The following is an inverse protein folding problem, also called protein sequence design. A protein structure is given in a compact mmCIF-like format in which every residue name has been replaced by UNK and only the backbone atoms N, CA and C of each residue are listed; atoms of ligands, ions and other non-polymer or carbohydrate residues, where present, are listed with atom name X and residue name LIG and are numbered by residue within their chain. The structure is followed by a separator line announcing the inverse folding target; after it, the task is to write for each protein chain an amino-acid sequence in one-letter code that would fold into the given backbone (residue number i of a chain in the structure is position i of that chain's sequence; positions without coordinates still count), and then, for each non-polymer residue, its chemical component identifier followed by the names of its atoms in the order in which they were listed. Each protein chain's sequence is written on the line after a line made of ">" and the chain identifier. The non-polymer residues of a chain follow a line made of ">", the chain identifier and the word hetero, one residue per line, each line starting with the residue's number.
data_IF_350016930427
#
_entry.id   IF_350016930427
#
_cell.length_a   1.000
_cell.length_b   1.000
_cell.length_c   1.000
_cell.angle_alpha   90.00
_cell.angle_beta   90.00
_cell.angle_gamma   90.00
#
_symmetry.space_group_name_H-M   'P 1'
#
loop_
_entity.id
_entity.type
_entity.pdbx_description
1 polymer ?
#
# COMPACT_ATOMS: atom_id res chain seq x y z
N UNK A 1 -38.63 49.71 68.07
CA UNK A 1 -37.93 48.75 67.46
C UNK A 1 -38.37 48.25 66.36
N UNK A 2 -37.56 48.55 65.14
CA UNK A 2 -38.06 48.23 63.84
C UNK A 2 -37.37 47.39 63.07
N UNK A 3 -37.22 46.49 62.47
CA UNK A 3 -37.36 45.89 61.87
C UNK A 3 -37.08 45.59 60.66
N UNK A 4 -35.50 45.35 59.70
CA UNK A 4 -36.02 45.71 58.32
C UNK A 4 -35.50 44.28 58.25
N UNK A 5 -36.06 43.70 57.43
CA UNK A 5 -35.85 41.90 56.50
C UNK A 5 -35.21 42.54 55.51
N UNK A 6 -33.77 41.99 55.10
CA UNK A 6 -33.10 41.71 53.63
C UNK A 6 -33.35 41.01 53.44
N UNK A 7 -33.93 40.62 51.55
CA UNK A 7 -34.42 39.79 50.55
C UNK A 7 -33.16 39.27 50.33
N UNK A 8 -32.40 37.95 50.24
CA UNK A 8 -31.81 37.25 49.71
C UNK A 8 -32.45 37.04 48.52
N UNK A 9 -31.83 37.35 47.25
CA UNK A 9 -32.20 36.89 45.61
C UNK A 9 -31.36 35.89 45.40
N UNK A 10 -31.27 34.75 45.66
CA UNK A 10 -29.95 33.68 44.47
C UNK A 10 -30.58 33.51 43.23
N UNK A 11 -29.42 34.08 42.75
CA UNK A 11 -29.28 33.83 40.82
C UNK A 11 -29.18 32.37 40.57
N UNK A 12 -29.69 31.20 40.52
CA UNK A 12 -29.26 30.24 39.86
C UNK A 12 -28.74 30.65 38.25
N UNK A 13 -27.93 30.64 37.80
CA UNK A 13 -27.24 30.66 36.54
C UNK A 13 -27.42 29.00 36.26
N UNK A 14 -28.43 28.51 35.34
CA UNK A 14 -28.13 27.74 34.44
C UNK A 14 -26.84 27.32 33.51
N UNK A 15 -25.55 26.82 33.15
CA UNK A 15 -24.53 26.66 32.84
C UNK A 15 -25.11 25.55 31.61
N UNK A 16 -25.61 25.75 30.18
CA UNK A 16 -26.16 24.95 29.88
C UNK A 16 -25.33 24.29 28.92
N UNK A 17 -24.91 23.66 29.50
CA UNK A 17 -23.99 22.09 28.80
C UNK A 17 -24.16 21.77 27.21
N UNK A 18 -23.92 22.28 26.44
CA UNK A 18 -24.09 21.70 25.04
C UNK A 18 -23.21 20.64 24.79
N UNK A 19 -23.80 19.36 24.97
CA UNK A 19 -23.49 18.21 24.61
C UNK A 19 -23.15 18.72 23.37
N UNK A 20 -22.12 18.08 22.87
CA UNK A 20 -21.24 18.33 21.75
C UNK A 20 -21.22 16.56 21.14
N UNK A 21 -22.32 16.43 20.04
CA UNK A 21 -22.87 15.29 19.85
C UNK A 21 -21.33 14.76 18.93
N UNK A 22 -21.14 13.55 19.60
CA UNK A 22 -19.85 12.23 19.33
C UNK A 22 -20.03 12.34 17.73
N UNK A 23 -19.51 12.57 16.99
CA UNK A 23 -19.69 11.85 15.66
C UNK A 23 -18.87 10.61 15.32
N UNK A 24 -19.70 9.68 14.73
CA UNK A 24 -19.51 8.39 14.92
C UNK A 24 -18.19 8.86 13.30
N UNK A 25 -17.21 7.85 12.79
CA UNK A 25 -17.02 7.85 11.70
C UNK A 25 -15.93 6.09 11.74
N UNK A 26 -16.61 6.06 10.04
CA UNK A 26 -16.04 4.47 9.71
C UNK A 26 -15.28 4.85 9.16
N UNK A 27 -14.12 3.61 9.53
CA UNK A 27 -12.57 3.81 9.26
C UNK A 27 -12.54 2.31 7.74
N UNK A 28 -12.06 3.40 6.43
CA UNK A 28 -11.28 2.47 5.76
C UNK A 28 -9.73 1.65 5.54
N UNK A 29 -9.09 0.99 5.54
CA UNK A 29 -7.78 0.95 5.60
C UNK A 29 -7.83 0.56 3.54
N UNK A 30 -6.40 1.07 3.26
CA UNK A 30 -5.96 0.62 2.47
C UNK A 30 -4.36 0.30 2.45
N UNK A 31 -4.22 -0.55 2.22
CA UNK A 31 -2.83 -1.05 2.35
C UNK A 31 -1.89 -1.60 1.10
N UNK A 32 -0.82 -1.37 1.33
CA UNK A 32 0.48 -1.97 -0.02
C UNK A 32 1.43 -3.06 0.58
N UNK A 33 2.25 -4.43 0.27
CA UNK A 33 2.73 -4.89 0.78
C UNK A 33 3.49 -5.91 -0.38
N UNK A 34 5.00 -5.40 -0.27
CA UNK A 34 5.56 -6.33 -1.39
C UNK A 34 5.71 -7.78 -0.21
N UNK A 35 5.44 -8.92 -1.00
CA UNK A 35 5.50 -9.99 -0.52
C UNK A 35 6.68 -10.98 -0.67
N UNK A 36 8.11 -10.31 -1.10
CA UNK A 36 9.22 -11.05 -1.38
C UNK A 36 9.12 -12.36 -1.43
N UNK A 37 9.04 -12.12 -3.44
CA UNK A 37 8.77 -13.12 -4.41
C UNK A 37 7.94 -14.70 -3.48
N UNK A 38 6.75 -14.94 -3.85
CA UNK A 38 5.81 -15.00 -3.35
C UNK A 38 5.74 -16.29 -4.24
N UNK A 39 6.57 -17.49 -4.87
CA UNK A 39 5.99 -18.78 -5.42
C UNK A 39 5.37 -19.54 -5.15
N UNK A 40 4.51 -20.57 -5.99
CA UNK A 40 4.40 -21.45 -6.02
C UNK A 40 5.73 -22.37 -5.86
N UNK A 41 5.62 -24.32 -6.27
CA UNK A 41 6.61 -25.07 -6.03
C UNK A 41 7.02 -25.66 -7.18
N UNK A 42 6.16 -24.72 -8.31
CA UNK A 42 6.25 -25.55 -9.67
C UNK A 42 6.69 -24.80 -10.46
N UNK A 43 7.48 -24.74 -11.68
CA UNK A 43 8.59 -24.47 -12.22
C UNK A 43 7.72 -24.11 -13.56
N UNK A 44 7.18 -22.16 -14.29
CA UNK A 44 6.77 -21.79 -15.25
C UNK A 44 8.25 -22.01 -16.55
N UNK A 45 8.04 -22.57 -17.14
CA UNK A 45 8.85 -22.59 -18.34
C UNK A 45 9.17 -21.34 -19.03
N UNK A 46 8.60 -20.30 -19.11
CA UNK A 46 8.13 -19.27 -19.82
C UNK A 46 8.76 -18.00 -19.24
N UNK A 47 9.15 -18.38 -17.47
CA UNK A 47 9.74 -17.24 -16.71
C UNK A 47 11.02 -17.76 -15.84
N UNK A 48 11.93 -16.89 -15.33
CA UNK A 48 13.32 -17.41 -14.60
C UNK A 48 12.66 -17.68 -12.68
N UNK A 49 12.04 -18.59 -12.32
CA UNK A 49 11.58 -18.83 -11.42
C UNK A 49 12.51 -20.08 -10.88
N UNK A 50 12.94 -20.86 -11.64
CA UNK A 50 13.65 -22.07 -11.90
C UNK A 50 14.55 -22.30 -10.70
N UNK A 51 15.15 -20.67 -9.84
CA UNK A 51 15.61 -21.09 -8.61
C UNK A 51 14.49 -21.00 -7.45
N UNK A 52 13.18 -21.01 -7.73
CA UNK A 52 12.22 -20.71 -6.61
C UNK A 52 11.41 -22.19 -6.78
N UNK A 53 12.08 -23.13 -6.96
CA UNK A 53 11.26 -24.90 -6.98
C UNK A 53 12.15 -25.79 -5.84
N UNK A 54 11.64 -26.45 -5.82
CA UNK A 54 12.30 -27.35 -4.71
C UNK A 54 13.75 -28.16 -5.13
N UNK A 55 13.85 -28.21 -6.35
CA UNK A 55 15.39 -28.82 -6.71
C UNK A 55 16.22 -27.57 -7.07
N UNK A 56 15.21 -26.18 -7.54
CA UNK A 56 15.95 -25.15 -7.64
C UNK A 56 17.28 -24.17 -6.20
N UNK A 57 18.22 -23.51 -6.72
CA UNK A 57 18.84 -22.89 -5.82
C UNK A 57 18.33 -22.85 -4.30
N UNK A 58 17.02 -21.83 -4.34
CA UNK A 58 16.71 -21.57 -2.92
C UNK A 58 15.92 -22.94 -2.47
N UNK A 59 15.80 -24.08 -2.98
CA UNK A 59 14.94 -25.12 -2.30
C UNK A 59 13.95 -24.36 -1.61
N UNK A 60 12.98 -24.50 -2.57
CA UNK A 60 11.58 -23.44 -2.61
C UNK A 60 10.95 -24.78 -2.08
N UNK A 61 10.84 -25.63 -1.02
CA UNK A 61 9.67 -26.56 -1.10
C UNK A 61 8.26 -26.51 -0.20
N UNK A 62 7.11 -27.42 -0.36
CA UNK A 62 5.94 -27.10 0.12
C UNK A 62 6.28 -26.64 1.30
N UNK A 63 6.70 -27.26 2.10
CA UNK A 63 6.77 -26.70 3.60
C UNK A 63 7.25 -25.27 3.74
N UNK A 64 7.99 -24.84 2.95
CA UNK A 64 8.68 -23.00 2.96
C UNK A 64 7.59 -22.36 2.64
N UNK A 65 6.86 -23.04 1.00
CA UNK A 65 5.75 -22.37 0.85
C UNK A 65 4.88 -22.01 1.86
N UNK A 66 3.94 -22.75 2.14
CA UNK A 66 3.13 -23.30 3.17
C UNK A 66 3.26 -22.23 4.78
N UNK A 67 5.02 -22.16 4.69
CA UNK A 67 5.09 -20.91 6.04
C UNK A 67 5.49 -19.75 5.53
N UNK A 68 5.71 -19.22 4.36
CA UNK A 68 5.67 -18.30 3.59
C UNK A 68 3.90 -17.66 3.62
N UNK A 69 2.82 -18.50 2.95
CA UNK A 69 1.59 -18.50 2.85
C UNK A 69 1.12 -18.15 3.97
N UNK A 70 1.61 -18.88 5.35
CA UNK A 70 0.85 -18.58 6.84
C UNK A 70 1.71 -16.84 6.90
N UNK A 71 3.17 -17.18 7.29
CA UNK A 71 3.56 -16.26 7.43
C UNK A 71 2.96 -14.29 6.97
N UNK A 72 2.71 -14.65 5.34
CA UNK A 72 2.00 -13.14 4.82
C UNK A 72 0.50 -12.97 5.07
N UNK A 73 -0.25 -14.55 5.42
CA UNK A 73 -1.37 -14.28 5.76
C UNK A 73 -1.83 -13.64 6.83
N UNK A 74 -0.97 -13.95 8.03
CA UNK A 74 -1.09 -13.30 9.14
C UNK A 74 -0.72 -11.53 9.18
N UNK A 75 -0.13 -11.01 8.20
CA UNK A 75 0.83 -10.37 7.90
C UNK A 75 -0.46 -8.92 7.74
N UNK A 76 -0.74 -9.68 6.75
CA UNK A 76 -2.15 -9.09 5.83
C UNK A 76 -3.54 -8.71 6.83
N UNK A 77 -3.69 -9.77 7.44
CA UNK A 77 -4.65 -9.89 8.69
C UNK A 77 -4.58 -8.37 9.34
N UNK A 78 -3.24 -8.28 9.79
CA UNK A 78 -3.24 -7.27 11.19
C UNK A 78 -2.71 -5.84 10.82
N UNK A 79 -2.51 -5.71 9.45
CA UNK A 79 -2.20 -4.10 8.76
C UNK A 79 -3.57 -3.25 9.40
N UNK A 80 -2.75 -2.31 10.39
CA UNK A 80 -4.21 -1.11 11.07
C UNK A 80 -4.72 -1.74 11.44
N UNK A 81 -4.82 -2.53 11.94
CA UNK A 81 -5.46 -3.48 13.35
C UNK A 81 -5.38 -2.11 14.21
N UNK A 82 -4.60 -1.87 15.21
CA UNK A 82 -4.43 -1.00 16.48
C UNK A 82 -5.87 -0.12 16.47
N UNK A 83 -5.87 0.77 15.16
CA UNK A 83 -7.38 1.40 15.13
C UNK A 83 -8.68 1.20 14.46
N UNK A 84 -8.35 -0.26 13.84
CA UNK A 84 -9.77 -0.51 13.22
C UNK A 84 -10.05 -1.73 13.51
N UNK A 85 -9.57 -2.16 14.04
CA UNK A 85 -9.49 -3.79 14.64
C UNK A 85 -10.07 -5.32 13.70
N UNK A 86 -9.37 -5.00 12.55
CA UNK A 86 -9.57 -5.37 11.06
C UNK A 86 -8.70 -5.41 10.30
N UNK A 87 -8.55 -6.24 8.79
CA UNK A 87 -8.11 -6.31 8.10
C UNK A 87 -7.63 -5.50 7.40
N UNK A 88 -7.09 -4.91 6.70
CA UNK A 88 -7.32 -4.02 5.18
C UNK A 88 -8.48 -4.15 4.67
N UNK A 89 -9.02 -3.02 3.94
CA UNK A 89 -10.13 -3.35 3.17
C UNK A 89 -9.71 -3.71 1.58
N UNK A 90 -8.45 -2.86 1.62
CA UNK A 90 -8.11 -2.60 0.14
C UNK A 90 -7.00 -2.74 0.30
N UNK A 91 -6.04 -4.01 0.28
CA UNK A 91 -4.14 -4.33 -0.19
C UNK A 91 -4.30 -4.30 -1.41
N UNK A 92 -2.83 -3.25 -2.11
CA UNK A 92 -2.25 -3.87 -2.72
C UNK A 92 -1.18 -4.71 -2.78
N UNK A 93 -0.60 -5.53 -3.32
CA UNK A 93 0.58 -6.52 -3.64
C UNK A 93 1.35 -6.58 -4.68
N UNK A 94 2.29 -6.99 -4.61
CA UNK A 94 3.41 -7.12 -5.22
C UNK A 94 4.61 -8.33 -5.06
N UNK A 95 5.06 -8.67 -5.98
CA UNK A 95 5.97 -10.15 -6.12
C UNK A 95 5.42 -11.37 -5.93
N UNK A 96 4.38 -11.19 -6.40
CA UNK A 96 3.67 -12.68 -6.36
C UNK A 96 3.78 -13.29 -7.45
N UNK A 97 3.67 -14.57 -7.58
CA UNK A 97 3.64 -15.13 -9.11
C UNK A 97 2.68 -15.19 -10.16
N UNK A 98 1.38 -16.09 -9.50
CA UNK A 98 0.48 -15.80 -10.38
C UNK A 98 -0.51 -16.03 -9.56
N UNK A 99 -1.79 -15.97 -9.98
CA UNK A 99 -3.24 -15.80 -9.18
C UNK A 99 -3.47 -16.99 -7.59
N UNK A 100 -2.73 -18.15 -8.33
CA UNK A 100 -2.98 -19.32 -7.21
C UNK A 100 -2.15 -19.31 -6.25
N UNK A 101 -1.20 -18.36 -6.15
CA UNK A 101 -0.60 -17.82 -4.88
C UNK A 101 -1.16 -17.30 -4.15
N UNK A 102 -2.27 -16.58 -4.60
CA UNK A 102 -3.19 -15.19 -4.03
C UNK A 102 -3.72 -16.31 -3.26
N UNK A 103 -5.17 -16.66 -4.34
CA UNK A 103 -5.80 -17.68 -3.70
C UNK A 103 -5.38 -18.39 -2.52
N UNK A 104 -4.09 -19.27 -2.70
CA UNK A 104 -3.84 -20.01 -1.52
C UNK A 104 -3.51 -18.77 0.23
N UNK A 105 -3.04 -17.64 -0.23
CA UNK A 105 -2.94 -16.58 0.56
C UNK A 105 -4.53 -15.96 1.48
N UNK A 106 -5.42 -15.74 0.58
CA UNK A 106 -6.85 -15.40 0.69
C UNK A 106 -7.72 -16.69 1.89
N UNK A 107 -7.18 -17.90 1.01
CA UNK A 107 -7.90 -19.09 1.66
C UNK A 107 -7.21 -19.65 2.94
N UNK A 108 -6.35 -19.06 3.41
CA UNK A 108 -5.55 -19.26 4.91
C UNK A 108 -6.17 -18.83 5.57
N UNK A 109 -6.68 -19.74 6.74
CA UNK A 109 -7.51 -19.24 8.13
C UNK A 109 -7.39 -18.01 8.53
N UNK A 110 -5.91 -17.13 8.55
CA UNK A 110 -6.10 -15.97 8.77
C UNK A 110 -6.69 -14.67 8.38
N UNK A 111 -7.01 -14.89 6.68
CA UNK A 111 -8.33 -14.45 5.99
C UNK A 111 -9.13 -14.73 5.16
N UNK A 112 -9.54 -15.77 5.12
CA UNK A 112 -10.26 -16.58 4.69
C UNK A 112 -12.13 -15.96 5.29
N UNK A 113 -11.98 -15.56 6.71
CA UNK A 113 -13.89 -14.94 7.59
C UNK A 113 -13.43 -13.63 6.57
N UNK A 114 -12.80 -13.10 5.65
CA UNK A 114 -12.70 -11.67 5.35
C UNK A 114 -13.40 -11.46 4.07
N UNK A 115 -13.86 -12.83 3.63
CA UNK A 115 -14.27 -12.66 2.03
C UNK A 115 -13.47 -12.05 0.88
N UNK A 116 -12.29 -11.68 0.71
CA UNK A 116 -11.68 -11.25 -0.21
C UNK A 116 -11.77 -11.49 -1.12
N UNK A 117 -12.23 -10.65 -2.43
CA UNK A 117 -11.57 -10.62 -3.61
C UNK A 117 -10.74 -10.18 -4.76
N UNK A 118 -10.35 -10.66 -5.36
CA UNK A 118 -8.72 -10.85 -6.16
C UNK A 118 -8.97 -10.37 -7.48
N UNK A 119 -8.11 -9.19 -7.68
CA UNK A 119 -7.63 -8.79 -9.24
C UNK A 119 -6.37 -8.65 -9.34
N UNK A 120 -6.15 -9.96 -10.88
CA UNK A 120 -4.52 -10.23 -10.67
C UNK A 120 -4.81 -10.10 -12.44
N UNK A 121 -3.41 -9.89 -12.96
CA UNK A 121 -3.43 -10.16 -14.17
C UNK A 121 -2.22 -10.46 -14.70
N UNK A 122 -1.56 -11.51 -15.11
CA UNK A 122 -0.46 -11.98 -15.34
C UNK A 122 0.29 -10.93 -16.23
N UNK A 123 1.57 -10.38 -15.70
CA UNK A 123 2.61 -9.41 -15.84
C UNK A 123 3.71 -9.99 -17.21
N UNK A 124 4.23 -9.06 -18.44
CA UNK A 124 5.37 -9.90 -19.05
C UNK A 124 6.48 -10.02 -18.34
N UNK A 125 7.22 -9.63 -16.80
CA UNK A 125 8.14 -9.91 -16.14
C UNK A 125 8.59 -11.53 -16.52
N UNK A 126 9.92 -11.17 -16.82
CA UNK A 126 11.14 -11.93 -17.16
C UNK A 126 11.11 -12.73 -15.87
N UNK A 127 11.32 -12.61 -14.44
CA UNK A 127 11.29 -13.32 -13.32
C UNK A 127 9.57 -14.11 -12.95
N UNK A 128 8.75 -13.78 -13.97
CA UNK A 128 6.98 -14.54 -13.57
C UNK A 128 6.87 -13.74 -12.36
N UNK A 129 7.12 -12.17 -11.59
CA UNK A 129 6.31 -11.79 -10.58
C UNK A 129 5.31 -10.39 -11.16
N UNK A 130 4.06 -10.72 -10.38
CA UNK A 130 2.78 -9.93 -10.45
C UNK A 130 2.78 -8.63 -9.66
N UNK A 131 1.54 -7.78 -9.59
CA UNK A 131 0.90 -7.28 -8.57
C UNK A 131 -0.56 -7.55 -8.86
N UNK A 132 -1.00 -7.51 -7.21
CA UNK A 132 -2.49 -7.78 -7.49
C UNK A 132 -3.21 -7.10 -6.76
N UNK A 133 -4.68 -6.79 -6.76
CA UNK A 133 -5.55 -6.04 -5.63
C UNK A 133 -6.31 -6.97 -4.61
N UNK A 134 -5.91 -7.00 -4.00
CA UNK A 134 -7.36 -7.89 -2.84
C UNK A 134 -8.31 -6.67 -2.51
N UNK A 135 -9.76 -7.10 -2.60
CA UNK A 135 -10.60 -5.97 -1.48
C UNK A 135 -11.51 -7.07 -0.82
N UNK A 136 -12.40 -6.54 0.54
CA UNK A 136 -13.20 -6.69 0.76
C UNK A 136 -14.42 -6.85 0.03
N UNK A 137 -15.25 -7.65 -0.15
CA UNK A 137 -16.63 -7.80 -0.91
C UNK A 137 -17.77 -6.89 -0.32
N UNK A 138 -17.18 -6.86 0.96
CA UNK A 138 -18.39 -6.39 1.74
C UNK A 138 -18.21 -4.56 1.82
N UNK A 139 -16.79 -4.14 1.17
CA UNK A 139 -16.46 -3.08 1.35
C UNK A 139 -16.41 -2.43 -0.03
N UNK A 140 -15.52 -3.25 -0.91
CA UNK A 140 -15.84 -2.71 -2.04
C UNK A 140 -16.66 -3.70 -3.68
N UNK A 141 -16.71 -2.99 -4.26
CA UNK A 141 -17.43 -3.05 -5.76
C UNK A 141 -16.90 -3.23 -6.79
N UNK A 142 -15.82 -3.69 -7.44
CA UNK A 142 -15.14 -3.26 -8.53
C UNK A 142 -16.46 -2.99 -9.68
N UNK A 143 -15.65 -1.92 -10.51
CA UNK A 143 -16.49 -1.52 -11.90
C UNK A 143 -16.19 -2.35 -13.09
N UNK A 144 -14.89 -1.89 -13.09
CA UNK A 144 -13.53 -1.54 -14.24
C UNK A 144 -12.50 -1.95 -13.80
N UNK A 145 -11.65 -2.65 -14.85
CA UNK A 145 -9.93 -3.25 -13.95
C UNK A 145 -9.62 -3.60 -15.20
N UNK A 146 -8.00 -3.10 -15.60
CA UNK A 146 -7.01 -3.21 -16.08
C UNK A 146 -6.06 -3.26 -16.22
N UNK A 147 -4.83 -3.91 -16.76
CA UNK A 147 -3.62 -4.13 -16.77
C UNK A 147 -2.98 -3.57 -17.79
N UNK A 148 -2.03 -2.03 -17.82
CA UNK A 148 -1.53 -1.11 -18.49
C UNK A 148 -0.24 -1.71 -18.42
N UNK A 149 0.31 -1.91 -19.80
CA UNK A 149 1.86 -2.35 -20.07
C UNK A 149 2.80 -1.47 -19.93
N UNK A 150 4.17 -1.37 -19.22
CA UNK A 150 4.85 -0.81 -19.29
C UNK A 150 6.04 -0.99 -20.25
N UNK A 151 6.08 -0.60 -21.20
CA UNK A 151 6.82 0.02 -22.21
C UNK A 151 8.56 0.05 -22.01
N UNK A 152 9.47 -0.77 -22.02
CA UNK A 152 10.73 -0.15 -21.93
C UNK A 152 12.14 -0.94 -22.86
N UNK A 153 12.87 -0.51 -22.99
CA UNK A 153 13.96 -0.94 -23.63
C UNK A 153 15.31 -0.95 -23.27
N UNK A 154 15.91 -1.62 -23.04
CA UNK A 154 17.20 -1.51 -22.68
C UNK A 154 18.22 -0.60 -23.62
N UNK A 155 19.97 -0.89 -22.90
CA UNK A 155 20.29 0.05 -23.79
C UNK A 155 21.01 -0.41 -24.83
N UNK A 156 20.59 -1.61 -25.71
CA UNK A 156 20.74 -2.41 -26.92
C UNK A 156 19.20 -1.57 -27.55
N UNK A 157 18.11 -1.04 -27.15
CA UNK A 157 16.92 -0.95 -27.79
C UNK A 157 16.31 -2.29 -28.17
N UNK A 158 16.61 -3.19 -27.50
CA UNK A 158 15.81 -4.41 -27.19
C UNK A 158 14.70 -4.48 -26.23
N UNK A 159 13.70 -4.76 -26.50
CA UNK A 159 12.46 -5.12 -25.48
C UNK A 159 12.97 -5.19 -24.11
N UNK A 160 12.83 -4.27 -23.19
CA UNK A 160 12.70 -5.17 -21.57
C UNK A 160 11.67 -4.96 -20.89
N UNK A 161 11.46 -6.31 -20.62
CA UNK A 161 9.54 -6.81 -19.96
C UNK A 161 9.94 -6.79 -18.49
N UNK A 162 8.75 -6.48 -18.04
CA UNK A 162 8.50 -5.94 -16.72
C UNK A 162 7.19 -6.01 -16.19
N UNK A 163 7.19 -5.92 -15.33
CA UNK A 163 5.30 -5.45 -14.36
C UNK A 163 4.91 -4.72 -14.84
N UNK A 164 3.35 -5.23 -15.15
CA UNK A 164 1.99 -3.50 -15.99
C UNK A 164 1.97 -3.34 -14.36
N UNK A 165 1.42 -1.85 -14.56
CA UNK A 165 0.75 -1.12 -13.62
C UNK A 165 -1.27 -1.93 -13.72
N UNK A 166 -1.71 -2.50 -12.64
CA UNK A 166 -2.84 -2.56 -12.59
C UNK A 166 -3.57 -1.46 -12.03
N UNK A 167 -4.92 -1.08 -12.88
CA UNK A 167 -5.86 0.15 -12.59
C UNK A 167 -7.01 -0.86 -12.15
N UNK A 168 -7.48 -0.51 -11.29
CA UNK A 168 -9.07 -0.81 -10.53
C UNK A 168 -9.70 0.11 -10.40
N UNK A 169 -11.06 0.57 -11.37
CA UNK A 169 -12.26 1.02 -10.35
C UNK A 169 -13.28 0.37 -9.94
N UNK A 170 -13.85 1.53 -8.62
CA UNK A 170 -14.99 0.98 -8.23
C UNK A 170 -15.79 1.61 -7.34
N UNK A 171 -16.68 1.56 -6.24
CA UNK A 171 -17.61 1.38 -5.42
C UNK A 171 -17.11 1.19 -3.90
N UNK A 172 -16.37 2.30 -3.02
CA UNK A 172 -16.01 1.76 -1.74
C UNK A 172 -17.24 2.43 -0.95
N UNK A 173 -18.21 1.40 -0.44
CA UNK A 173 -19.48 2.01 0.11
C UNK A 173 -20.01 2.79 -0.57
N UNK A 174 -20.14 2.56 -1.80
CA UNK A 174 -20.82 3.12 -2.85
C UNK A 174 -20.49 4.37 -3.18
N UNK A 175 -18.91 5.04 -2.81
CA UNK A 175 -18.12 6.07 -3.25
C UNK A 175 -17.36 5.77 -4.22
N UNK A 176 -17.24 6.32 -5.47
CA UNK A 176 -16.44 6.10 -6.63
C UNK A 176 -15.02 6.52 -6.18
N UNK A 177 -14.24 5.34 -6.57
CA UNK A 177 -12.89 5.02 -6.56
C UNK A 177 -11.77 4.44 -7.24
N UNK A 178 -10.57 5.09 -7.61
CA UNK A 178 -10.02 4.03 -8.70
C UNK A 178 -8.63 3.98 -7.85
N UNK A 179 -7.96 2.58 -8.11
CA UNK A 179 -6.77 2.02 -6.92
C UNK A 179 -5.43 1.87 -8.42
N UNK A 180 -4.43 2.15 -8.15
CA UNK A 180 -3.37 1.81 -8.92
C UNK A 180 -2.30 0.91 -8.30
N UNK A 181 -1.67 -0.05 -8.76
CA UNK A 181 -1.36 -1.03 -8.34
C UNK A 181 0.03 -1.02 -8.92
N UNK A 182 1.17 -0.62 -8.14
CA UNK A 182 2.64 -0.40 -9.12
C UNK A 182 3.12 -1.91 -8.30
N UNK A 183 4.60 -2.35 -9.17
CA UNK A 183 5.77 -2.17 -8.91
C UNK A 183 6.79 -1.99 -9.94
N UNK A 184 7.52 -0.99 -9.61
CA UNK A 184 8.27 -0.43 -10.32
C UNK A 184 9.97 -0.79 -10.76
N UNK A 185 10.61 -0.77 -12.04
CA UNK A 185 12.05 -1.43 -11.88
C UNK A 185 12.93 -0.88 -11.11
N UNK A 186 13.63 -2.52 -10.07
CA UNK A 186 14.33 -1.93 -8.81
C UNK A 186 15.19 -1.30 -9.22
N UNK A 187 16.20 -0.85 -8.50
CA UNK A 187 17.38 -0.03 -8.64
C UNK A 187 18.78 -1.51 -8.81
N UNK A 188 18.22 -2.35 -9.69
CA UNK A 188 19.36 -3.40 -10.21
C UNK A 188 20.35 -2.37 -11.03
N UNK A 189 21.68 -3.31 -11.23
CA UNK A 189 23.22 -2.76 -12.03
C UNK A 189 23.19 -1.27 -11.71
N UNK A 190 22.56 -0.45 -10.40
CA UNK A 190 23.02 0.68 -9.77
C UNK A 190 21.66 1.43 -9.99
N UNK A 191 21.75 2.78 -9.14
CA UNK A 191 20.13 3.69 -9.01
C UNK A 191 20.74 4.32 -10.53
N UNK A 192 21.56 4.77 -10.91
CA UNK A 192 21.74 5.92 -11.92
C UNK A 192 21.86 5.53 -13.36
N UNK A 193 21.55 3.60 -13.40
CA UNK A 193 21.55 3.18 -14.72
C UNK A 193 19.67 2.99 -14.96
N UNK A 194 19.60 2.35 -13.60
CA UNK A 194 18.53 2.20 -13.84
C UNK A 194 17.11 3.12 -13.49
N UNK A 195 17.01 4.45 -12.93
CA UNK A 195 16.35 5.43 -12.62
C UNK A 195 15.67 5.95 -14.04
N UNK A 196 16.26 5.68 -15.56
CA UNK A 196 15.51 6.14 -17.03
C UNK A 196 13.95 5.16 -16.27
N UNK A 197 14.75 4.09 -16.23
CA UNK A 197 13.03 3.23 -15.94
C UNK A 197 12.00 3.47 -15.07
N UNK A 198 12.48 3.37 -14.10
CA UNK A 198 11.07 4.20 -13.14
C UNK A 198 10.74 5.87 -13.42
N UNK A 199 11.74 6.62 -13.80
CA UNK A 199 11.00 7.50 -14.79
C UNK A 199 9.52 7.68 -15.72
N UNK A 200 10.18 6.07 -16.71
CA UNK A 200 9.26 6.02 -17.53
C UNK A 200 7.77 5.38 -16.86
N UNK A 201 7.94 4.40 -16.18
CA UNK A 201 7.16 3.96 -15.08
C UNK A 201 6.47 5.48 -14.29
N UNK A 202 6.95 6.44 -13.68
CA UNK A 202 6.40 7.31 -13.47
C UNK A 202 5.36 7.82 -14.48
N UNK A 203 6.15 7.93 -15.79
CA UNK A 203 5.06 8.53 -16.93
C UNK A 203 3.70 7.86 -17.26
N UNK A 204 4.10 6.67 -17.16
CA UNK A 204 2.99 5.69 -17.00
C UNK A 204 1.78 6.05 -16.18
N UNK A 205 2.42 5.80 -14.92
CA UNK A 205 1.47 6.18 -13.74
C UNK A 205 0.97 7.60 -14.09
N UNK A 206 1.75 8.45 -14.24
CA UNK A 206 0.75 9.66 -14.55
C UNK A 206 -0.09 9.68 -15.62
N UNK A 207 -0.02 9.31 -16.42
CA UNK A 207 -0.76 9.15 -17.89
C UNK A 207 -1.77 8.66 -17.47
N UNK A 208 -1.34 7.30 -17.03
CA UNK A 208 -3.02 6.85 -16.30
C UNK A 208 -4.06 7.95 -15.09
N UNK A 209 -3.39 8.75 -14.34
CA UNK A 209 -3.70 9.24 -13.66
C UNK A 209 -4.63 10.69 -14.27
N UNK A 210 -3.77 11.41 -14.94
CA UNK A 210 -4.62 12.09 -15.59
C UNK A 210 -5.78 12.02 -16.64
N UNK A 211 -5.41 10.29 -17.28
CA UNK A 211 -6.69 10.21 -18.43
C UNK A 211 -8.16 10.05 -17.41
N UNK A 212 -8.19 9.55 -15.83
CA UNK A 212 -9.16 9.53 -15.04
C UNK A 212 -9.59 10.74 -14.98
N UNK A 213 -8.74 11.64 -14.13
CA UNK A 213 -8.85 12.97 -13.88
C UNK A 213 -9.56 14.01 -14.98
N UNK A 214 -9.42 14.16 -16.57
CA UNK A 214 -10.16 14.50 -17.82
C UNK A 214 -11.33 13.65 -17.52
N UNK A 215 -11.58 12.54 -17.54
CA UNK A 215 -13.05 12.17 -17.63
C UNK A 215 -13.68 12.17 -16.50
N UNK A 216 -13.33 12.50 -15.25
CA UNK A 216 -13.62 13.05 -13.88
C UNK A 216 -12.70 13.60 -12.99
N UNK A 217 -12.88 14.88 -13.13
CA UNK A 217 -12.23 16.06 -12.22
C UNK A 217 -11.98 16.05 -10.89
N UNK A 218 -13.15 15.11 -10.33
CA UNK A 218 -13.37 14.76 -9.14
C UNK A 218 -12.72 13.39 -8.84
N UNK A 219 -12.04 12.92 -9.62
CA UNK A 219 -11.86 11.59 -9.37
C UNK A 219 -10.86 11.20 -8.11
N UNK A 220 -11.58 10.34 -7.10
CA UNK A 220 -10.71 9.93 -6.28
C UNK A 220 -9.61 9.01 -6.41
N UNK A 221 -8.27 8.85 -6.62
CA UNK A 221 -7.37 7.93 -7.38
C UNK A 221 -6.51 7.89 -6.49
N UNK A 222 -6.32 6.69 -5.83
CA UNK A 222 -4.99 6.39 -4.53
C UNK A 222 -4.08 5.31 -5.81
N UNK A 223 -2.81 5.83 -5.65
CA UNK A 223 -1.74 5.22 -6.44
C UNK A 223 -0.61 4.47 -5.41
N UNK A 224 -0.23 3.33 -5.42
CA UNK A 224 0.27 2.97 -3.82
C UNK A 224 1.29 1.20 -4.72
N UNK A 225 2.38 1.33 -4.04
CA UNK A 225 3.35 0.17 -4.83
C UNK A 225 4.85 0.34 -4.31
N UNK A 226 5.29 -0.29 -4.64
CA UNK A 226 7.20 -0.81 -4.38
C UNK A 226 6.95 0.14 -6.03
N UNK A 227 8.20 1.71 -5.48
CA UNK A 227 7.85 2.21 -6.56
C UNK A 227 9.65 2.80 -6.57
N UNK A 228 10.48 1.45 -5.81
CA UNK A 228 12.01 1.12 -5.72
C UNK A 228 12.38 3.05 -5.85
N UNK A 229 11.85 3.87 -5.70
CA UNK A 229 12.24 5.23 -5.21
C UNK A 229 11.71 5.93 -3.55
N UNK A 230 12.60 6.66 -3.30
CA UNK A 230 11.88 7.21 -2.34
C UNK A 230 11.23 8.78 -2.59
N UNK A 231 10.33 9.04 -1.50
CA UNK A 231 9.05 10.04 -2.02
C UNK A 231 9.84 11.47 -2.08
N UNK A 232 11.27 11.66 -2.30
CA UNK A 232 12.33 12.69 -2.76
C UNK A 232 12.52 12.48 -4.16
N UNK A 233 12.80 11.56 -4.49
CA UNK A 233 13.25 11.05 -6.17
C UNK A 233 12.53 11.80 -7.15
N UNK A 234 13.23 11.97 -8.24
CA UNK A 234 12.81 12.41 -9.59
C UNK A 234 11.57 12.09 -9.84
N UNK A 235 11.33 11.61 -10.02
CA UNK A 235 10.10 9.69 -10.23
C UNK A 235 8.55 10.96 -9.51
N UNK A 236 8.65 10.69 -8.55
CA UNK A 236 7.90 11.60 -7.66
C UNK A 236 7.77 12.92 -7.45
N UNK A 237 9.37 13.70 -7.70
CA UNK A 237 9.18 15.63 -7.44
C UNK A 237 8.86 16.01 -8.64
N UNK A 238 9.55 15.35 -9.95
CA UNK A 238 9.22 16.16 -11.09
C UNK A 238 8.28 15.31 -12.38
N UNK A 239 8.41 13.94 -12.57
CA UNK A 239 7.18 13.57 -12.99
C UNK A 239 5.95 13.36 -12.70
N UNK A 240 5.51 12.67 -11.50
CA UNK A 240 4.41 13.13 -10.60
C UNK A 240 3.23 14.15 -10.00
N UNK A 241 4.79 15.59 -9.69
CA UNK A 241 4.82 16.15 -8.98
C UNK A 241 4.13 16.46 -7.32
N UNK A 242 4.42 14.79 -6.74
CA UNK A 242 3.70 14.94 -5.44
C UNK A 242 4.32 15.63 -4.63
N UNK A 243 3.42 16.00 -4.02
CA UNK A 243 3.39 17.19 -2.66
C UNK A 243 3.56 16.66 -1.09
N UNK A 244 4.64 16.94 -0.07
CA UNK A 244 4.70 16.36 0.82
C UNK A 244 3.36 16.92 2.20
N UNK A 245 2.89 18.17 1.95
CA UNK A 245 2.64 19.08 3.12
C UNK A 245 0.86 19.46 2.61
N UNK A 246 0.09 18.96 3.34
CA UNK A 246 -1.73 19.28 2.86
C UNK A 246 -1.29 20.62 2.61
N UNK A 247 -0.80 21.94 3.24
CA UNK A 247 -1.22 23.23 2.62
C UNK A 247 -0.46 23.32 1.77
N UNK A 248 0.45 22.93 1.00
CA UNK A 248 0.91 22.93 -0.47
C UNK A 248 0.44 22.67 -1.59
N UNK A 249 -0.79 21.84 -1.24
CA UNK A 249 -1.99 21.55 -2.34
C UNK A 249 -3.10 22.16 -3.10
N UNK A 250 -3.02 22.45 -4.18
CA UNK A 250 -3.70 22.94 -5.12
C UNK A 250 -4.87 21.51 -5.81
N UNK A 251 -5.88 21.96 -6.64
CA UNK A 251 -6.74 21.00 -7.43
C UNK A 251 -5.81 20.35 -8.31
N UNK A 252 -6.10 18.77 -8.04
CA UNK A 252 -5.32 18.37 -8.95
C UNK A 252 -3.93 17.80 -8.60
N UNK A 253 -3.75 18.60 -7.44
CA UNK A 253 -2.25 17.81 -7.24
C UNK A 253 -2.24 16.32 -6.66
N UNK A 254 -1.44 15.73 -6.30
CA UNK A 254 -1.17 14.69 -6.27
C UNK A 254 -0.35 14.66 -4.35
N UNK A 255 -1.15 13.83 -3.26
CA UNK A 255 -0.55 14.20 -2.48
C UNK A 255 0.04 12.80 -1.69
N UNK A 256 1.11 12.93 -1.52
CA UNK A 256 1.80 12.07 -0.81
C UNK A 256 2.67 11.95 0.74
N UNK A 257 2.04 11.55 1.67
CA UNK A 257 2.09 11.27 3.16
C UNK A 257 2.86 10.35 3.22
N UNK A 258 4.06 9.64 2.92
CA UNK A 258 4.70 8.88 2.60
C UNK A 258 6.10 9.87 2.99
N UNK A 259 5.78 11.07 2.26
CA UNK A 259 7.47 12.40 2.20
C UNK A 259 7.46 12.56 3.62
N UNK A 260 6.64 12.84 4.47
CA UNK A 260 6.44 12.97 5.92
C UNK A 260 7.53 12.29 6.85
N UNK A 261 6.93 10.95 6.85
CA UNK A 261 7.05 9.49 7.17
C UNK A 261 8.77 9.38 7.02
N UNK A 262 9.38 9.54 5.54
CA UNK A 262 10.37 9.30 5.11
C UNK A 262 11.48 10.41 6.08
N UNK A 263 11.39 11.99 5.71
CA UNK A 263 11.76 13.06 6.23
C UNK A 263 11.85 12.52 8.08
N UNK A 264 11.30 11.77 8.45
CA UNK A 264 10.80 11.64 10.47
C UNK A 264 12.32 10.07 10.20
N UNK A 265 12.57 9.57 9.28
CA UNK A 265 13.65 8.59 9.06
C UNK A 265 12.43 7.19 9.22
N UNK A 266 11.47 7.24 9.09
CA UNK A 266 10.98 6.21 8.81
C UNK A 266 10.93 5.64 7.44
N UNK A 267 11.52 4.42 7.57
CA UNK A 267 11.49 3.46 5.88
C UNK A 267 10.34 2.12 6.18
N UNK A 268 10.61 1.60 5.11
CA UNK A 268 9.83 0.48 4.59
C UNK A 268 11.09 -1.18 4.11
N UNK A 269 12.05 -0.61 4.07
CA UNK A 269 13.12 -1.62 3.69
C UNK A 269 14.91 -0.53 3.90
N UNK A 270 15.54 -1.48 4.39
CA UNK A 270 16.93 -1.17 4.85
C UNK A 270 18.05 -1.79 3.86
N UNK A 271 18.74 -1.08 3.08
CA UNK A 271 19.83 -1.46 2.44
C UNK A 271 21.19 -0.81 2.84
N UNK A 272 22.16 -1.40 2.99
CA UNK A 272 23.62 -0.92 3.85
C UNK A 272 23.37 -0.36 4.63
N UNK A 273 22.58 -0.15 5.84
CA UNK A 273 22.39 0.43 6.76
C UNK A 273 21.58 2.30 6.70
N UNK A 274 20.82 2.02 5.20
CA UNK A 274 20.29 3.28 4.94
C UNK A 274 18.86 2.52 4.64
N UNK A 275 17.96 3.20 5.60
CA UNK A 275 16.28 3.36 5.56
C UNK A 275 16.13 3.83 4.15
N UNK A 276 15.35 3.30 2.81
CA UNK A 276 14.27 3.42 2.23
C UNK A 276 13.14 3.45 2.22
N UNK A 277 12.22 4.61 1.70
CA UNK A 277 10.53 4.18 1.40
C UNK A 277 10.18 4.06 0.60
N UNK A 278 10.28 2.92 -0.28
CA UNK A 278 9.83 2.35 -1.40
C UNK A 278 8.50 2.21 -1.57
N UNK A 279 8.08 1.50 -0.73
CA UNK A 279 6.52 1.08 -0.82
C UNK A 279 5.48 2.38 -0.49
N UNK A 280 4.95 3.09 -1.23
CA UNK A 280 4.21 4.09 -1.19
C UNK A 280 2.89 3.88 -1.51
N UNK A 281 1.86 5.04 -0.66
CA UNK A 281 0.59 4.93 -1.18
C UNK A 281 0.42 6.71 -1.33
N UNK A 282 0.22 7.42 -2.46
CA UNK A 282 -0.07 8.30 -3.21
C UNK A 282 -1.45 9.04 -3.77
N UNK A 283 -1.73 9.81 -3.03
CA UNK A 283 -3.38 10.21 -3.59
C UNK A 283 -4.14 11.54 -3.95
N UNK A 284 -4.97 11.88 -5.09
CA UNK A 284 -5.29 13.36 -5.85
C UNK A 284 -5.35 13.99 -4.50
N UNK A 285 -5.79 15.39 -4.44
CA UNK A 285 -5.58 16.25 -3.29
C UNK A 285 -7.32 16.25 -2.78
N UNK A 286 -8.15 15.71 -3.45
CA UNK A 286 -9.15 16.03 -3.37
C UNK A 286 -10.01 15.00 -2.21
N UNK A 287 -9.06 13.53 -1.87
CA UNK A 287 -9.20 12.72 -1.01
C UNK A 287 -8.25 13.62 0.70
N UNK A 288 -7.79 14.56 0.49
CA UNK A 288 -7.63 15.53 1.74
C UNK A 288 -9.00 16.38 1.98
N UNK A 289 -9.38 16.61 1.09
CA UNK A 289 -9.87 18.06 1.21
C UNK A 289 -11.87 18.22 1.21
N UNK A 290 -11.99 16.68 1.41
CA UNK A 290 -13.39 16.05 1.13
C UNK A 290 -13.93 16.90 2.36
N UNK A 291 -15.45 16.72 2.11
CA UNK A 291 -16.59 16.73 3.21
C UNK A 291 -16.72 15.68 4.36
N UNK A 292 -17.06 15.78 5.36
CA UNK A 292 -16.79 14.89 6.12
C UNK A 292 -18.22 13.16 5.85
N UNK A 293 -18.84 13.98 5.08
CA UNK A 293 -19.85 12.93 4.64
C UNK A 293 -19.68 11.95 3.45
N UNK A 294 -18.06 12.26 3.44
CA UNK A 294 -17.09 11.70 2.03
C UNK A 294 -15.95 10.76 2.46
N UNK A 295 -15.29 9.83 2.13
CA UNK A 295 -13.83 9.11 2.62
C UNK A 295 -13.08 10.35 2.64
N UNK A 296 -12.12 10.37 3.08
CA UNK A 296 -11.23 11.59 3.27
C UNK A 296 -10.16 11.15 4.11
N UNK A 297 -8.63 11.53 3.68
CA UNK A 297 -7.37 10.31 4.22
C UNK A 297 -7.27 11.26 5.56
N UNK A 298 -7.17 10.09 6.86
CA UNK A 298 -7.11 10.47 7.70
C UNK A 298 -5.42 10.80 8.39
N UNK A 299 -4.71 9.29 8.38
CA UNK A 299 -3.25 9.49 8.27
C UNK A 299 -2.96 8.05 7.96
N UNK A 300 -1.40 8.09 7.82
CA UNK A 300 -0.62 6.95 6.80
C UNK A 300 0.28 6.56 7.87
N UNK A 301 0.71 5.66 7.65
CA UNK A 301 1.69 4.85 8.25
C UNK A 301 2.75 3.64 7.91
N UNK A 302 4.03 3.05 8.70
CA UNK A 302 4.57 2.02 8.32
C UNK A 302 4.36 1.10 9.34
N UNK A 303 3.65 -0.23 8.78
CA UNK A 303 3.57 -1.59 9.77
C UNK A 303 4.36 -2.13 10.12
N UNK A 304 5.31 -2.55 11.23
CA UNK A 304 6.43 -2.69 11.95
C UNK A 304 6.28 -3.27 13.63
N UNK A 305 5.36 -3.78 13.46
CA UNK A 305 5.67 -4.69 14.59
C UNK A 305 6.70 -5.27 14.91
N UNK A 306 7.09 -5.84 16.24
CA UNK A 306 8.63 -6.22 16.94
C UNK A 306 8.80 -7.72 16.42
N UNK A 307 7.60 -8.48 15.79
CA UNK A 307 7.80 -9.81 15.14
C UNK A 307 8.33 -9.47 13.15
N UNK A 308 8.08 -8.38 12.63
CA UNK A 308 8.51 -8.53 11.46
C UNK A 308 9.79 -7.80 11.78
N UNK A 309 10.33 -7.65 12.36
CA UNK A 309 11.58 -6.72 12.78
C UNK A 309 12.97 -8.25 12.83
N UNK A 310 14.04 -8.35 12.60
CA UNK A 310 14.95 -9.24 12.56
C UNK A 310 16.12 -8.51 13.87
N UNK A 311 15.63 -9.15 14.82
CA UNK A 311 16.51 -9.39 16.22
C UNK A 311 17.59 -9.94 16.51
N UNK A 312 18.32 -10.11 15.21
CA UNK A 312 19.93 -10.75 15.65
C UNK A 312 20.65 -10.39 14.32
N UNK A 313 22.13 -10.96 14.49
CA UNK A 313 23.18 -10.59 13.45
C UNK A 313 23.04 -9.09 13.14
N UNK A 314 23.86 -9.34 11.43
CA UNK A 314 24.11 -8.31 11.41
C UNK A 314 22.83 -7.43 10.24
N UNK A 315 21.26 -7.74 10.19
CA UNK A 315 20.40 -7.30 9.64
C UNK A 315 19.29 -6.64 11.11
N UNK A 316 20.57 -6.72 12.25
CA UNK A 316 19.61 -6.21 13.35
C UNK A 316 18.58 -5.39 13.19
N UNK A 317 17.13 -5.03 13.22
CA UNK A 317 16.56 -4.05 12.92
C UNK A 317 15.87 -3.43 11.55
N UNK A 318 16.30 -4.32 10.81
CA UNK A 318 15.76 -5.04 9.20
C UNK A 318 14.18 -5.45 9.62
N UNK A 319 13.59 -5.37 8.55
CA UNK A 319 12.58 -6.36 7.91
C UNK A 319 13.11 -7.98 8.37
N UNK A 320 12.34 -8.76 8.78
CA UNK A 320 12.81 -9.76 8.73
C UNK A 320 12.23 -11.00 7.14
N UNK A 321 13.45 -11.50 6.76
CA UNK A 321 13.19 -11.31 5.33
C UNK A 321 13.09 -12.61 4.81
N UNK A 322 12.59 -13.75 4.13
CA UNK A 322 12.31 -15.09 3.53
C UNK A 322 13.95 -15.57 3.40
N UNK A 323 14.35 -15.11 2.81
CA UNK A 323 15.89 -15.78 2.85
C UNK A 323 17.13 -14.36 3.63
N UNK A 324 18.16 -14.88 4.11
CA UNK A 324 19.48 -13.74 4.37
C UNK A 324 20.67 -14.46 3.90
N UNK A 325 21.30 -13.99 3.28
CA UNK A 325 22.90 -14.58 2.79
C UNK A 325 22.87 -15.65 2.62
N UNK A 326 21.74 -16.06 1.05
CA UNK A 326 21.72 -16.95 0.98
C UNK A 326 20.69 -18.79 1.49
N UNK A 327 20.98 -18.14 2.67
CA UNK A 327 20.25 -19.21 3.78
C UNK A 327 18.56 -18.59 4.16
N UNK A 328 17.48 -19.82 4.31
CA UNK A 328 16.56 -19.86 4.62
C UNK A 328 16.15 -19.21 5.82
N UNK A 329 15.95 -18.36 6.09
CA UNK A 329 15.42 -18.25 7.40
C UNK A 329 14.21 -18.34 8.35
N UNK A 330 13.01 -18.04 7.41
CA UNK A 330 11.65 -17.91 7.35
C UNK A 330 11.05 -16.98 8.30
N UNK A 331 11.27 -15.92 7.55
CA UNK A 331 10.77 -14.09 8.16
C UNK A 331 9.51 -14.24 6.89
N UNK A 332 9.58 -13.23 7.19
CA UNK A 332 8.26 -12.65 6.35
C UNK A 332 8.43 -11.78 4.97
N UNK A 333 9.19 -10.82 4.88
CA UNK A 333 9.43 -9.86 3.69
C UNK A 333 10.53 -8.93 3.87
N UNK A 334 11.46 -8.54 3.01
CA UNK A 334 12.74 -7.60 2.92
C UNK A 334 11.81 -6.46 3.15
N UNK A 335 10.66 -6.04 2.87
CA UNK A 335 9.62 -4.38 3.40
C UNK A 335 8.81 -4.51 4.46
N UNK A 336 8.63 -4.24 5.48
CA UNK A 336 7.07 -3.42 5.48
C UNK A 336 6.39 -2.74 4.87
N UNK A 337 5.03 -3.17 5.51
CA UNK A 337 3.42 -2.99 4.84
C UNK A 337 3.61 -1.47 4.98
N UNK A 338 3.10 -0.59 4.19
CA UNK A 338 2.62 0.74 4.23
C UNK A 338 0.85 0.84 4.19
N UNK A 339 0.21 1.59 5.20
CA UNK A 339 -0.80 2.13 4.53
C UNK A 339 -1.49 3.39 4.99
N UNK A 340 -3.05 3.52 4.51
CA UNK A 340 -3.70 5.09 5.12
C UNK A 340 -4.91 4.69 5.54
N UNK A 341 -5.27 5.29 6.32
CA UNK A 341 -6.93 4.90 6.50
C UNK A 341 -7.64 6.52 6.03
N UNK A 342 -8.52 5.93 5.50
CA UNK A 342 -9.93 6.76 5.23
C UNK A 342 -11.16 6.92 6.28
N UNK A 343 -11.54 8.19 6.51
CA UNK A 343 -12.63 8.28 7.15
C UNK A 343 -13.80 8.58 6.93
N UNK A 344 -15.17 8.30 7.16
CA UNK A 344 -16.55 9.04 6.34
C UNK A 344 -16.96 9.44 7.96
N UNK A 345 -17.82 10.03 8.02
CA UNK A 345 -18.71 10.39 8.96
C UNK A 345 -19.85 9.52 8.87
N UNK A 346 -20.53 8.93 9.89
CA UNK A 346 -21.78 8.12 9.20
C UNK A 346 -22.57 8.77 10.91
N UNK A 347 -23.77 8.97 10.44
CA UNK A 347 -25.06 9.40 11.30
C UNK A 347 -25.43 8.43 12.33
#
# INVERSE_FOLDING_TARGET
>A
MSITYTLFVTFFTFSGVLAQEAKTYKIRTVAFYNLENLFDTVNDSLTFDDDRTPDGKDNWTIERYNHKIYNMSKVLSEIGNPDTQTSPDIIGLCELENRQVVEDLINHPHLREKDYGIIHYDSPDERGIDVALLYKKEAFLPTSFVSLRLLLTNENDYRDYTRDQLVVSGLLDGEEMHFIVNHWPSRSGGEARSKPNRIEAARLNKRIIDSISELSPKAKIISMGDLNDDPIDDSLKKILKTKGKVADLENRDLYNPMEILYKKGIGSLAYRDRWNLFDQIYFTANIVQESPDQYRFWKAGVYSPSYLIDKKGQYKGYPLRTYAGGNYIGGYSDHFPVYIHLIKAVD
#
